data_IF_892381602457
#
_entry.id   IF_892381602457
#
_cell.length_a   1.000
_cell.length_b   1.000
_cell.length_c   1.000
_cell.angle_alpha   90.00
_cell.angle_beta   90.00
_cell.angle_gamma   90.00
#
_symmetry.space_group_name_H-M   'P 1'
#
loop_
_entity.id
_entity.type
_entity.pdbx_description
1 polymer ?
#
# COMPACT_ATOMS: atom_id res chain seq x y z
N UNK A 1 -12.13 -1.55 23.29
CA UNK A 1 -12.17 -0.59 21.72
C UNK A 1 -13.56 -0.57 21.71
N UNK A 2 -14.11 0.73 21.35
CA UNK A 2 -15.09 0.65 20.87
C UNK A 2 -15.22 0.19 18.79
N UNK A 3 -16.32 0.58 18.94
CA UNK A 3 -16.50 0.11 16.98
C UNK A 3 -15.71 0.75 16.33
N UNK A 4 -15.83 1.70 16.68
CA UNK A 4 -15.73 3.11 15.78
C UNK A 4 -13.80 3.25 15.49
N UNK A 5 -13.49 2.30 16.83
CA UNK A 5 -12.28 2.37 17.09
C UNK A 5 -11.09 1.44 15.94
N UNK A 6 -11.88 -0.04 16.07
CA UNK A 6 -11.60 -1.11 16.06
C UNK A 6 -12.20 -0.97 14.28
N UNK A 7 -12.77 -0.17 13.85
CA UNK A 7 -12.90 -0.23 11.79
C UNK A 7 -11.94 1.06 11.73
N UNK A 8 -11.29 2.03 12.41
CA UNK A 8 -10.16 2.50 11.86
C UNK A 8 -9.25 1.60 11.71
N UNK A 9 -9.00 1.09 13.32
CA UNK A 9 -7.68 -0.06 12.89
C UNK A 9 -7.39 -0.86 11.79
N UNK A 10 -8.64 -1.59 12.06
CA UNK A 10 -8.76 -2.55 11.11
C UNK A 10 -8.27 -2.33 9.10
N UNK A 11 -9.33 -0.50 9.44
CA UNK A 11 -8.86 0.23 8.07
C UNK A 11 -7.65 0.22 7.84
N UNK A 12 -6.83 0.49 8.90
CA UNK A 12 -5.32 0.73 8.43
C UNK A 12 -4.34 -0.15 8.35
N UNK A 13 -4.71 -1.31 9.04
CA UNK A 13 -3.72 -2.42 8.86
C UNK A 13 -3.91 -3.90 8.48
N UNK A 14 -5.36 -3.67 7.50
CA UNK A 14 -5.86 -4.75 7.04
C UNK A 14 -6.60 -4.22 5.54
N UNK A 15 -7.65 -3.48 6.01
CA UNK A 15 -7.73 -3.75 4.80
C UNK A 15 -7.36 -2.49 3.73
N UNK A 16 -6.29 -1.50 4.17
CA UNK A 16 -5.79 -0.63 3.12
C UNK A 16 -4.47 -1.21 2.41
N UNK A 17 -3.98 -1.95 3.12
CA UNK A 17 -2.98 -2.89 2.81
C UNK A 17 -3.38 -3.83 1.21
N UNK A 18 -4.54 -4.70 1.40
CA UNK A 18 -5.43 -5.26 0.56
C UNK A 18 -5.63 -4.18 -0.81
N UNK A 19 -6.08 -3.07 -0.63
CA UNK A 19 -6.75 -1.73 -1.50
C UNK A 19 -5.59 -1.43 -2.21
N UNK A 20 -4.30 -1.35 -1.50
CA UNK A 20 -3.00 -0.82 -2.08
C UNK A 20 -2.19 -2.18 -3.39
N UNK A 21 -2.90 -3.28 -2.92
CA UNK A 21 -2.18 -4.37 -3.43
C UNK A 21 -3.00 -4.63 -5.10
N UNK A 22 -4.55 -4.07 -4.83
CA UNK A 22 -5.04 -4.53 -5.93
C UNK A 22 -5.05 -3.20 -6.67
N UNK A 23 -4.53 -1.76 -6.39
CA UNK A 23 -4.36 -0.56 -7.39
C UNK A 23 -3.02 -1.40 -7.57
N UNK A 24 -1.98 -1.56 -7.35
CA UNK A 24 -1.10 -1.64 -7.69
C UNK A 24 -0.76 -2.76 -8.63
N UNK A 25 -1.28 -3.76 -8.90
CA UNK A 25 -1.90 -4.65 -10.07
C UNK A 25 -2.57 -3.90 -11.03
N UNK A 26 -4.06 -3.43 -10.40
CA UNK A 26 -4.36 -2.43 -11.56
C UNK A 26 -3.68 -1.97 -12.49
N UNK A 27 -2.51 -1.09 -12.18
CA UNK A 27 -1.53 -0.29 -12.68
C UNK A 27 -1.15 -1.13 -14.04
N UNK A 28 -0.75 -2.22 -13.58
CA UNK A 28 0.11 -3.28 -14.51
C UNK A 28 -1.04 -3.77 -15.71
N UNK A 29 -2.51 -3.95 -15.00
CA UNK A 29 -3.41 -4.47 -15.94
C UNK A 29 -3.91 -3.12 -16.78
N UNK A 30 -3.53 -1.91 -16.89
CA UNK A 30 -3.84 -0.91 -17.54
C UNK A 30 -2.47 -0.51 -18.36
N UNK A 31 -1.73 -0.71 -17.65
CA UNK A 31 0.06 -0.36 -18.81
C UNK A 31 0.41 -1.26 -19.92
N UNK A 32 -0.33 -0.47 -20.77
CA UNK A 32 0.47 -0.89 -22.53
C UNK A 32 0.91 -1.89 -22.38
N UNK A 33 2.68 -1.71 -21.16
CA UNK A 33 3.64 -3.15 -21.53
C UNK A 33 3.72 -3.58 -20.14
N UNK A 34 2.62 -3.80 -19.25
CA UNK A 34 1.83 -4.91 -18.34
C UNK A 34 2.31 -5.82 -18.56
N UNK A 35 1.85 -6.70 -19.40
CA UNK A 35 2.62 -8.51 -19.72
C UNK A 35 3.49 -8.50 -19.68
N UNK A 36 4.54 -7.36 -21.03
CA UNK A 36 5.98 -7.81 -20.51
C UNK A 36 6.81 -7.71 -19.43
N UNK A 37 6.19 -6.32 -18.71
CA UNK A 37 6.56 -6.60 -17.13
C UNK A 37 6.56 -7.66 -16.05
N UNK A 38 5.41 -8.28 -16.34
CA UNK A 38 5.28 -9.22 -15.67
C UNK A 38 6.00 -10.51 -15.95
N UNK A 39 6.49 -10.89 -17.11
CA UNK A 39 7.11 -11.96 -17.13
C UNK A 39 8.51 -11.45 -16.44
N UNK A 40 8.82 -10.39 -16.01
CA UNK A 40 10.14 -10.25 -15.36
C UNK A 40 10.24 -10.03 -13.68
N UNK A 41 8.80 -10.38 -13.35
CA UNK A 41 8.03 -9.58 -12.06
C UNK A 41 8.94 -11.11 -11.23
N UNK A 42 9.66 -10.70 -9.83
CA UNK A 42 10.04 -11.68 -9.02
C UNK A 42 9.64 -11.52 -7.96
N UNK A 43 10.07 -11.64 -6.67
CA UNK A 43 9.59 -12.28 -5.37
C UNK A 43 8.77 -10.92 -4.57
N UNK A 44 9.48 -9.80 -4.67
CA UNK A 44 8.89 -8.58 -3.93
C UNK A 44 7.36 -8.15 -5.07
N UNK A 45 7.31 -8.26 -6.03
CA UNK A 45 6.50 -8.18 -7.04
C UNK A 45 5.29 -9.77 -5.97
N UNK A 46 5.48 -10.99 -5.93
CA UNK A 46 4.46 -11.86 -5.85
C UNK A 46 4.09 -11.65 -4.66
N UNK A 47 5.33 -10.95 -3.32
CA UNK A 47 4.67 -11.16 -2.09
C UNK A 47 3.70 -10.24 -1.75
N UNK A 48 4.04 -8.53 -2.40
CA UNK A 48 3.17 -7.58 -2.41
C UNK A 48 2.56 -7.88 -2.44
N UNK A 49 1.88 -8.38 -4.00
CA UNK A 49 0.38 -8.53 -4.62
C UNK A 49 -0.08 -9.94 -4.65
N UNK A 50 0.43 -10.87 -3.61
CA UNK A 50 -0.62 -11.78 -3.27
C UNK A 50 -1.79 -12.13 -3.11
N UNK A 51 -2.22 -10.71 -1.73
CA UNK A 51 -3.75 -10.48 -1.00
C UNK A 51 -4.33 -10.08 -2.23
N UNK A 52 -3.91 -9.52 -3.26
CA UNK A 52 -4.75 -9.08 -4.32
C UNK A 52 -5.72 -10.04 -5.25
N UNK A 53 -4.89 -11.44 -4.86
CA UNK A 53 -6.24 -12.49 -5.52
C UNK A 53 -6.79 -13.11 -4.42
N UNK A 54 -8.53 -12.42 -4.42
CA UNK A 54 -8.92 -12.22 -2.94
C UNK A 54 -10.52 -12.08 -3.81
N UNK A 55 -11.50 -12.41 -3.15
CA UNK A 55 -12.61 -12.38 -3.74
C UNK A 55 -13.18 -10.92 -3.92
N UNK A 56 -13.59 -10.29 -5.22
CA UNK A 56 -14.16 -9.08 -5.02
C UNK A 56 -15.36 -8.32 -4.78
N UNK A 57 -16.03 -9.58 -4.97
CA UNK A 57 -17.54 -9.22 -4.38
C UNK A 57 -17.32 -9.01 -2.60
N UNK A 58 -16.32 -9.80 -1.94
CA UNK A 58 -16.02 -9.76 -0.89
C UNK A 58 -15.56 -8.38 -0.26
N UNK A 59 -14.34 -8.03 -1.25
CA UNK A 59 -13.41 -6.82 -1.46
C UNK A 59 -14.51 -5.69 -1.36
N UNK A 60 -15.43 -5.53 -2.07
CA UNK A 60 -16.26 -4.33 -2.58
C UNK A 60 -17.21 -3.82 -1.23
N UNK A 61 -17.29 -5.21 -0.38
CA UNK A 61 -18.50 -4.89 0.34
C UNK A 61 -17.78 -4.45 1.72
N UNK A 62 -16.33 -4.92 1.72
CA UNK A 62 -15.69 -4.20 3.17
C UNK A 62 -15.10 -3.35 2.96
N UNK A 63 -14.92 -2.60 1.21
CA UNK A 63 -14.43 -1.47 1.22
C UNK A 63 -15.46 -0.39 1.35
N UNK A 64 -16.92 -0.83 0.64
CA UNK A 64 -17.93 0.29 1.08
C UNK A 64 -18.50 0.17 2.74
N UNK A 65 -18.32 -0.76 3.41
CA UNK A 65 -18.70 -0.57 4.81
C UNK A 65 -17.64 0.18 5.64
N UNK A 66 -16.36 0.21 5.46
CA UNK A 66 -15.29 0.80 5.83
C UNK A 66 -15.01 2.09 4.82
N UNK A 67 -15.53 3.10 4.18
CA UNK A 67 -15.61 3.81 3.48
C UNK A 67 -14.94 5.13 3.77
N UNK A 68 -15.30 5.56 4.66
CA UNK A 68 -14.72 7.51 5.46
C UNK A 68 -13.14 6.65 5.82
N UNK A 69 -12.72 5.63 6.59
CA UNK A 69 -11.53 5.42 6.77
C UNK A 69 -10.84 4.99 6.15
N UNK A 70 -10.84 4.32 4.54
CA UNK A 70 -10.26 4.42 4.18
C UNK A 70 -9.96 5.51 2.68
N UNK A 71 -11.02 6.27 2.93
CA UNK A 71 -10.75 7.60 2.03
C UNK A 71 -9.77 8.44 2.44
N UNK A 72 -10.07 8.29 4.15
CA UNK A 72 -8.64 8.87 5.01
C UNK A 72 -7.57 8.61 4.32
N UNK A 73 -7.30 7.03 4.88
CA UNK A 73 -6.03 6.44 4.11
C UNK A 73 -5.13 6.99 3.09
N UNK A 74 -6.62 6.69 1.98
CA UNK A 74 -6.33 7.42 0.60
C UNK A 74 -5.50 8.43 0.29
N UNK A 75 -5.93 9.75 1.30
CA UNK A 75 -5.33 10.92 1.14
C UNK A 75 -3.94 10.74 1.62
N UNK A 76 -4.13 10.29 2.58
CA UNK A 76 -2.77 10.00 3.84
C UNK A 76 -1.34 9.32 2.79
N UNK A 77 -2.06 8.55 1.97
CA UNK A 77 -1.11 7.73 1.10
C UNK A 77 -0.48 8.43 -0.26
N UNK A 78 -1.80 9.05 -0.79
CA UNK A 78 -1.11 10.25 -1.74
C UNK A 78 -0.17 11.16 -1.49
N UNK A 79 -0.20 11.53 -0.36
CA UNK A 79 0.75 12.62 0.22
C UNK A 79 1.97 12.00 0.40
N UNK A 80 2.55 10.51 1.24
CA UNK A 80 3.33 9.94 0.89
C UNK A 80 4.08 9.63 -0.27
N UNK A 81 3.34 9.59 -1.36
CA UNK A 81 3.43 9.82 -2.65
C UNK A 81 4.29 10.28 -3.12
N UNK A 82 3.75 11.78 -2.99
CA UNK A 82 4.00 13.40 -3.73
C UNK A 82 5.41 13.27 -2.67
N UNK A 83 5.76 12.37 -1.28
CA UNK A 83 6.72 13.23 -1.19
C UNK A 83 7.82 12.36 -1.70
N UNK A 84 7.96 11.39 -1.60
CA UNK A 84 8.68 10.57 -2.84
C UNK A 84 8.60 11.21 -4.26
N UNK A 85 7.69 11.97 -4.61
CA UNK A 85 7.84 11.81 -6.34
C UNK A 85 8.55 13.39 -6.00
N UNK A 86 8.42 14.59 -5.03
CA UNK A 86 9.39 15.37 -4.90
C UNK A 86 11.02 14.99 -4.77
N UNK A 87 11.21 14.12 -4.11
CA UNK A 87 12.81 13.79 -3.66
C UNK A 87 13.34 13.20 -5.17
N UNK A 88 12.70 12.44 -5.66
CA UNK A 88 12.78 11.95 -6.50
C UNK A 88 12.79 12.81 -8.41
N UNK A 89 12.52 13.97 -8.18
CA UNK A 89 12.51 15.16 -9.23
C UNK A 89 13.59 16.27 -8.48
N UNK A 90 13.83 16.28 -7.58
CA UNK A 90 15.31 17.11 -7.18
C UNK A 90 16.12 16.32 -7.14
N UNK A 91 16.20 14.82 -7.04
CA UNK A 91 17.51 14.39 -7.35
C UNK A 91 18.37 14.16 -5.72
N UNK A 92 16.99 14.23 -4.54
CA UNK A 92 17.86 14.18 -3.30
C UNK A 92 18.07 13.21 -2.60
N UNK A 93 19.28 12.53 -3.17
CA UNK A 93 19.53 11.20 -2.36
C UNK A 93 19.43 11.36 -0.75
N UNK A 94 20.15 12.13 -0.03
CA UNK A 94 19.68 12.38 1.49
C UNK A 94 17.98 12.21 1.96
N UNK A 95 17.26 12.40 1.41
CA UNK A 95 15.72 12.52 1.85
C UNK A 95 15.87 11.12 1.24
N UNK A 96 15.40 10.44 0.41
CA UNK A 96 15.63 9.41 -0.36
C UNK A 96 16.37 8.56 1.02
N UNK A 97 17.01 8.60 1.35
CA UNK A 97 17.72 7.69 2.08
C UNK A 97 17.11 7.95 3.68
N UNK A 98 17.11 9.10 4.14
CA UNK A 98 16.48 9.14 5.45
C UNK A 98 14.66 8.53 5.40
N UNK A 99 13.99 8.82 4.05
CA UNK A 99 13.04 8.08 4.26
C UNK A 99 12.72 6.13 4.48
N UNK A 100 13.69 6.04 3.31
CA UNK A 100 13.81 4.42 3.54
C UNK A 100 14.48 4.06 5.06
N UNK A 101 14.95 4.72 5.59
CA UNK A 101 15.47 4.36 7.29
C UNK A 101 14.63 4.51 8.13
N UNK A 102 14.00 5.61 7.86
CA UNK A 102 12.92 5.31 8.85
C UNK A 102 11.88 4.59 9.14
N UNK A 103 11.42 3.98 7.37
CA UNK A 103 10.54 2.73 6.80
C UNK A 103 10.95 1.77 7.84
N UNK A 104 12.71 1.33 7.38
CA UNK A 104 12.78 0.11 7.53
C UNK A 104 13.25 0.42 9.32
N UNK A 105 13.46 0.82 9.81
CA UNK A 105 13.69 1.08 11.17
C UNK A 105 12.33 0.69 12.15
N UNK A 106 11.18 1.14 11.55
CA UNK A 106 10.09 0.62 11.95
C UNK A 106 9.74 -0.83 12.11
N UNK A 107 9.71 -0.77 10.96
CA UNK A 107 9.40 -2.26 9.91
C UNK A 107 10.22 -3.61 10.78
N UNK A 108 11.87 -3.01 11.19
CA UNK A 108 12.73 -4.36 11.88
C UNK A 108 12.04 -4.21 13.22
N UNK A 109 11.67 -3.15 14.19
CA UNK A 109 11.29 -3.48 15.34
C UNK A 109 10.03 -3.96 15.58
N UNK A 110 9.50 -3.45 14.66
CA UNK A 110 7.65 -4.76 14.58
C UNK A 110 8.02 -5.99 14.72
N UNK A 111 9.11 -6.26 13.55
CA UNK A 111 9.21 -7.53 13.51
C UNK A 111 9.64 -8.03 14.36
N UNK A 112 10.60 -7.68 15.28
CA UNK A 112 11.32 -8.39 16.56
C UNK A 112 10.31 -8.74 17.22
N UNK A 113 8.75 -8.26 17.67
CA UNK A 113 7.99 -8.05 18.60
C UNK A 113 6.65 -9.05 18.18
N UNK A 114 6.57 -9.08 17.12
CA UNK A 114 5.58 -9.78 16.16
C UNK A 114 6.06 -10.85 14.98
#
# INVERSE_FOLDING_TARGET
>A
MTAAEHDRIFAAVSHFPHLLAFAYVHQMLDHPQGARYLQFAGSGFRDFTRIAASSPEMWRDIALANRDSLLQLIGEQKQQLEKLERSLKNRNAQELHDYFQAAQQLREEWGETH
#
